data_IF_170719293124
#
_entry.id   IF_170719293124
#
_cell.length_a   1.000
_cell.length_b   1.000
_cell.length_c   1.000
_cell.angle_alpha   90.00
_cell.angle_beta   90.00
_cell.angle_gamma   90.00
#
_symmetry.space_group_name_H-M   'P 1'
#
loop_
_entity.id
_entity.type
_entity.pdbx_description
1 polymer ?
#
# COMPACT_ATOMS: atom_id res chain seq x y z
N UNK A 1 68.23 -32.10 34.75
CA UNK A 1 66.74 -32.39 34.14
C UNK A 1 66.01 -31.56 34.71
N UNK A 2 65.25 -30.58 33.81
CA UNK A 2 64.31 -29.73 33.89
C UNK A 2 62.96 -30.13 33.41
N UNK A 3 61.71 -30.05 34.64
CA UNK A 3 60.88 -30.33 34.07
C UNK A 3 60.18 -29.91 33.18
N UNK A 4 58.99 -30.17 31.93
CA UNK A 4 58.30 -29.85 31.41
C UNK A 4 56.81 -29.43 32.16
N UNK A 5 56.76 -28.20 31.74
CA UNK A 5 54.47 -28.20 32.03
C UNK A 5 54.16 -27.74 31.09
N UNK A 6 53.74 -28.27 30.43
CA UNK A 6 52.72 -28.21 29.27
C UNK A 6 51.30 -27.46 29.48
N UNK A 7 51.27 -26.10 29.28
CA UNK A 7 49.75 -25.72 29.26
C UNK A 7 50.00 -25.51 27.86
N UNK A 8 48.90 -26.26 27.19
CA UNK A 8 48.46 -25.09 26.21
C UNK A 8 46.86 -24.81 25.90
N UNK A 9 47.52 -23.61 26.01
CA UNK A 9 45.96 -23.27 26.01
C UNK A 9 45.35 -22.91 24.65
N UNK A 10 44.09 -23.38 24.72
CA UNK A 10 43.70 -23.32 23.26
C UNK A 10 43.04 -21.85 22.97
N UNK A 11 43.29 -21.23 22.03
CA UNK A 11 43.28 -19.76 20.97
C UNK A 11 42.69 -20.56 19.91
N UNK A 12 41.15 -20.46 20.02
CA UNK A 12 40.18 -20.93 18.43
C UNK A 12 40.06 -19.23 17.77
N UNK A 13 41.03 -18.77 17.61
CA UNK A 13 40.57 -17.40 16.65
C UNK A 13 39.88 -18.44 15.57
N UNK A 14 38.81 -17.56 15.67
CA UNK A 14 37.50 -18.11 14.66
C UNK A 14 37.72 -16.97 13.50
N UNK A 15 38.29 -16.66 12.60
CA UNK A 15 38.05 -15.91 11.49
C UNK A 15 37.33 -16.10 10.44
N UNK A 16 36.02 -15.98 10.84
CA UNK A 16 34.57 -15.92 10.04
C UNK A 16 34.66 -14.76 9.43
N UNK A 17 34.55 -14.36 8.01
CA UNK A 17 33.97 -13.70 7.31
C UNK A 17 33.84 -12.40 7.59
N UNK A 18 35.37 -11.19 7.12
CA UNK A 18 35.21 -10.07 6.28
C UNK A 18 34.51 -9.78 4.70
N UNK A 19 33.14 -10.18 4.91
CA UNK A 19 32.29 -9.91 4.01
C UNK A 19 32.07 -8.30 3.75
N UNK A 20 33.05 -7.51 2.88
CA UNK A 20 32.72 -6.58 2.51
C UNK A 20 31.58 -6.03 2.35
N UNK A 21 31.26 -5.13 3.39
CA UNK A 21 29.95 -3.99 3.63
C UNK A 21 30.28 -2.71 2.80
N UNK A 22 31.23 -2.60 1.86
CA UNK A 22 31.56 -1.68 1.11
C UNK A 22 30.15 -1.32 -0.02
N UNK A 23 29.21 -1.10 0.37
CA UNK A 23 27.75 -0.56 -0.22
C UNK A 23 26.89 -0.34 0.91
N UNK A 24 27.14 0.91 1.69
CA UNK A 24 26.26 1.35 2.47
C UNK A 24 25.47 2.64 1.02
N UNK A 25 24.57 1.78 0.49
CA UNK A 25 23.62 2.36 -0.42
C UNK A 25 23.08 3.71 0.43
N UNK A 26 22.68 4.68 -0.31
CA UNK A 26 22.01 5.81 0.32
C UNK A 26 21.20 5.58 1.56
N UNK A 27 21.90 6.19 2.51
CA UNK A 27 20.49 6.47 3.56
C UNK A 27 19.72 7.57 3.60
N UNK A 28 18.33 6.86 2.49
CA UNK A 28 17.69 7.64 1.96
C UNK A 28 17.29 8.53 3.87
N UNK A 29 17.33 9.63 3.74
CA UNK A 29 16.83 10.34 4.89
C UNK A 29 15.27 10.76 5.25
N UNK A 30 14.58 10.20 6.09
CA UNK A 30 13.23 9.97 6.34
C UNK A 30 12.18 10.70 5.34
N UNK A 31 11.77 9.75 4.42
CA UNK A 31 11.04 9.97 3.29
C UNK A 31 9.64 11.04 3.36
N UNK A 32 9.35 12.01 3.31
CA UNK A 32 8.25 13.07 2.90
C UNK A 32 7.71 11.56 2.95
N UNK A 33 6.22 11.82 3.93
CA UNK A 33 4.72 11.29 3.72
C UNK A 33 4.84 11.36 1.84
N UNK A 34 4.34 9.77 1.13
CA UNK A 34 3.79 9.51 0.04
C UNK A 34 3.03 8.39 -0.09
N UNK A 35 2.08 8.65 -0.94
CA UNK A 35 0.68 8.03 -0.97
C UNK A 35 0.79 7.15 -2.58
N UNK A 36 0.62 6.07 -2.46
CA UNK A 36 -0.24 5.09 -3.62
C UNK A 36 -0.93 4.19 -3.50
N UNK A 37 -1.46 3.92 -4.64
CA UNK A 37 -2.01 2.96 -5.14
C UNK A 37 -1.61 1.73 -4.83
N UNK A 38 -2.27 0.22 -4.64
CA UNK A 38 -1.30 -1.11 -4.74
C UNK A 38 -0.51 -0.91 -6.38
N UNK A 39 -1.55 -0.66 -7.16
CA UNK A 39 -1.31 -1.17 -8.63
C UNK A 39 -2.46 -0.26 -9.53
N UNK A 40 -1.73 -0.29 -10.58
CA UNK A 40 -2.75 0.66 -11.76
C UNK A 40 -3.71 0.57 -12.06
N UNK A 41 -3.79 -0.74 -12.18
CA UNK A 41 -5.14 -2.04 -12.25
C UNK A 41 -5.51 -2.93 -11.24
N UNK A 42 -7.12 -2.26 -10.51
CA UNK A 42 -7.22 -3.73 -9.76
C UNK A 42 -8.70 -4.27 -9.80
N UNK A 43 -8.94 -5.45 -9.27
CA UNK A 43 -10.09 -6.09 -9.70
C UNK A 43 -10.50 -6.49 -7.93
N UNK A 44 -12.04 -5.98 -7.63
CA UNK A 44 -12.93 -6.09 -7.16
C UNK A 44 -13.54 -6.86 -6.41
N UNK A 45 -13.43 -7.87 -5.95
CA UNK A 45 -14.52 -8.99 -5.62
C UNK A 45 -15.57 -8.46 -4.48
N UNK A 46 -17.16 -8.42 -4.87
CA UNK A 46 -18.43 -7.76 -4.18
C UNK A 46 -18.92 -9.58 -4.35
N UNK A 47 -18.99 -9.99 -3.22
CA UNK A 47 -19.43 -11.13 -2.59
C UNK A 47 -21.22 -10.74 -2.74
N UNK A 48 -22.25 -11.48 -2.70
CA UNK A 48 -23.80 -11.26 -2.27
C UNK A 48 -24.18 -10.82 -0.70
N UNK A 49 -23.58 -11.35 0.22
CA UNK A 49 -23.27 -11.02 1.50
C UNK A 49 -23.05 -9.72 1.79
N UNK A 50 -21.72 -8.60 1.05
CA UNK A 50 -21.67 -7.71 1.26
C UNK A 50 -22.80 -6.83 1.05
N UNK A 51 -22.57 -5.52 1.81
CA UNK A 51 -23.64 -4.22 1.48
C UNK A 51 -23.40 -3.31 0.55
N UNK A 52 -22.70 -3.57 -0.20
CA UNK A 52 -22.50 -2.55 -1.58
C UNK A 52 -21.01 -1.78 -1.65
N UNK A 53 -20.49 -2.08 -0.36
CA UNK A 53 -19.04 -1.40 -0.26
C UNK A 53 -17.65 -2.43 -0.74
N UNK A 54 -17.45 -1.46 -1.61
CA UNK A 54 -15.99 -1.82 -2.35
C UNK A 54 -15.12 -1.28 -1.27
N UNK A 55 -13.91 -1.32 -0.99
CA UNK A 55 -12.55 -1.15 -0.02
C UNK A 55 -11.50 -1.21 -0.86
N UNK A 56 -10.96 -0.24 -1.75
CA UNK A 56 -9.75 0.00 -2.37
C UNK A 56 -8.60 0.69 -1.62
N UNK A 57 -7.43 -0.73 -1.28
CA UNK A 57 -6.56 -0.03 -0.59
C UNK A 57 -5.49 1.47 -1.03
N UNK A 58 -5.11 2.24 -0.32
CA UNK A 58 -4.25 2.69 -0.03
C UNK A 58 -3.34 2.99 0.80
N UNK A 59 -2.16 3.01 0.25
CA UNK A 59 -0.62 2.88 1.33
C UNK A 59 -0.12 4.25 0.95
N UNK A 60 0.87 4.38 2.31
CA UNK A 60 1.66 5.57 2.72
C UNK A 60 3.00 4.93 2.60
N UNK A 61 4.01 5.93 2.70
CA UNK A 61 5.67 5.75 2.91
C UNK A 61 6.12 5.55 4.38
N UNK A 62 5.55 6.26 5.08
CA UNK A 62 5.53 6.09 6.49
C UNK A 62 4.48 6.41 7.29
N UNK A 63 4.57 5.75 8.54
CA UNK A 63 3.65 4.74 9.87
C UNK A 63 3.79 6.30 10.58
N UNK A 64 4.49 7.11 10.77
CA UNK A 64 4.44 7.76 11.57
C UNK A 64 3.52 9.23 12.12
N UNK A 65 2.92 9.04 12.81
CA UNK A 65 1.58 10.60 12.51
C UNK A 65 0.45 9.80 11.36
N UNK A 66 -0.43 10.60 12.23
CA UNK A 66 -1.89 10.72 11.51
C UNK A 66 -1.56 11.35 9.89
N UNK A 67 -2.21 10.58 8.79
CA UNK A 67 -2.16 11.71 7.30
C UNK A 67 -3.10 11.18 6.64
N UNK A 68 -3.49 12.32 5.95
CA UNK A 68 -5.04 12.39 5.20
C UNK A 68 -4.41 12.62 3.74
N UNK A 69 -5.48 11.77 2.86
CA UNK A 69 -4.88 11.81 1.18
C UNK A 69 -6.20 12.12 0.61
N UNK A 70 -6.53 13.10 -0.49
CA UNK A 70 -8.02 13.28 -0.91
C UNK A 70 -7.68 12.53 -2.14
N UNK A 71 -9.15 11.98 -2.74
CA UNK A 71 -9.12 10.97 -3.74
C UNK A 71 -10.58 11.56 -4.44
N UNK A 72 -10.61 11.44 -5.64
CA UNK A 72 -11.72 11.40 -7.06
C UNK A 72 -12.21 10.08 -7.51
N UNK A 73 -13.22 10.14 -7.92
CA UNK A 73 -13.73 8.90 -8.51
C UNK A 73 -14.55 9.56 -10.24
N UNK A 74 -13.90 8.87 -11.39
CA UNK A 74 -14.33 9.62 -12.63
C UNK A 74 -15.53 9.98 -12.49
N UNK A 75 -15.91 11.50 -13.62
CA UNK A 75 -17.06 11.73 -14.14
C UNK A 75 -18.59 10.41 -13.91
N UNK A 76 -17.95 9.82 -15.03
CA UNK A 76 -18.88 9.26 -15.74
C UNK A 76 -19.35 7.79 -14.87
N UNK A 77 -18.27 7.93 -13.79
CA UNK A 77 -19.14 6.26 -12.67
C UNK A 77 -20.09 7.18 -12.10
N UNK A 78 -20.13 8.74 -12.01
CA UNK A 78 -20.67 9.39 -10.87
C UNK A 78 -21.83 9.63 -11.55
N UNK A 79 -21.64 9.73 -12.74
CA UNK A 79 -23.09 10.24 -14.01
C UNK A 79 -24.24 9.28 -14.22
N UNK A 80 -23.55 8.31 -14.24
CA UNK A 80 -23.85 6.35 -14.59
C UNK A 80 -24.91 6.46 -12.86
N UNK A 81 -24.08 6.72 -11.73
CA UNK A 81 -24.64 7.04 -10.26
C UNK A 81 -25.17 5.20 -9.86
N UNK A 82 -23.68 4.35 -10.28
CA UNK A 82 -23.51 3.44 -9.85
C UNK A 82 -22.48 3.00 -8.86
N UNK A 83 -21.70 3.96 -8.86
CA UNK A 83 -20.28 3.59 -7.81
C UNK A 83 -20.97 5.36 -6.99
N UNK A 84 -20.82 5.18 -5.87
CA UNK A 84 -20.44 6.45 -4.81
C UNK A 84 -19.30 6.33 -4.28
N UNK A 85 -18.71 7.59 -3.91
CA UNK A 85 -17.40 7.45 -3.00
C UNK A 85 -17.99 8.52 -1.97
N UNK A 86 -17.87 7.43 -0.80
CA UNK A 86 -17.95 7.54 0.55
C UNK A 86 -17.16 8.14 1.67
N UNK A 87 -15.39 7.77 1.13
CA UNK A 87 -14.49 8.78 1.30
C UNK A 87 -13.42 9.61 0.41
N UNK A 88 -14.10 10.39 0.45
CA UNK A 88 -13.00 11.14 -0.71
C UNK A 88 -11.77 11.79 0.29
N UNK A 89 -11.80 11.85 1.14
CA UNK A 89 -10.65 12.07 2.17
C UNK A 89 -10.63 10.69 3.16
N UNK A 90 -9.59 10.22 2.62
CA UNK A 90 -9.11 8.70 3.26
C UNK A 90 -7.68 9.16 4.62
N UNK A 91 -8.02 8.67 6.01
CA UNK A 91 -7.58 9.11 6.98
C UNK A 91 -6.83 7.83 7.28
N UNK A 92 -5.62 8.03 7.51
CA UNK A 92 -4.60 6.83 8.13
C UNK A 92 -3.96 7.56 9.48
N UNK A 93 -4.81 6.32 10.40
CA UNK A 93 -3.91 6.62 11.98
C UNK A 93 -3.06 5.91 12.13
N UNK A 94 -2.19 6.81 13.05
CA UNK A 94 -0.71 6.88 13.62
C UNK A 94 -0.24 4.86 13.41
N UNK A 95 0.42 4.40 13.01
CA UNK A 95 0.92 3.59 12.59
C UNK A 95 0.56 2.64 11.75
N UNK A 96 -0.73 2.55 11.64
CA UNK A 96 -1.47 2.29 9.63
C UNK A 96 -0.92 2.55 8.85
N UNK A 97 -0.28 1.08 8.15
CA UNK A 97 0.72 1.35 7.07
C UNK A 97 -0.29 1.50 5.73
N UNK A 98 -1.85 1.04 5.88
CA UNK A 98 -2.72 1.76 4.60
C UNK A 98 -3.93 1.89 5.38
N UNK A 99 -4.82 2.17 4.41
CA UNK A 99 -6.61 3.21 4.81
C UNK A 99 -6.88 2.52 3.31
N UNK A 100 -8.42 2.68 3.51
CA UNK A 100 -9.27 2.16 2.64
C UNK A 100 -10.27 3.62 1.76
N UNK A 101 -10.09 3.63 0.24
CA UNK A 101 -11.44 4.80 -0.10
C UNK A 101 -12.52 2.97 -0.28
N UNK A 102 -13.58 3.93 0.74
CA UNK A 102 -15.07 3.07 0.09
C UNK A 102 -15.62 3.60 -0.84
N UNK A 103 -16.02 3.01 -1.67
CA UNK A 103 -16.86 3.00 -2.88
C UNK A 103 -18.85 2.47 -2.38
N UNK A 104 -19.57 3.22 -2.69
CA UNK A 104 -20.70 2.08 -2.74
C UNK A 104 -21.26 2.08 -4.17
N UNK A 105 -21.36 0.31 -3.46
CA UNK A 105 -21.71 -0.02 -5.27
C UNK A 105 -23.07 -0.58 -5.37
N UNK A 106 -23.69 -0.31 -6.10
CA UNK A 106 -25.64 -0.10 -6.26
C UNK A 106 -25.93 -1.45 -6.51
N UNK A 107 -26.86 -2.01 -6.03
CA UNK A 107 -27.56 -3.30 -5.29
C UNK A 107 -28.51 -3.50 -6.90
N UNK A 108 -28.93 -2.17 -7.13
CA UNK A 108 -30.10 -2.50 -8.74
C UNK A 108 -28.75 -2.62 -9.72
N UNK A 109 -27.73 -2.43 -10.02
CA UNK A 109 -26.50 -2.67 -11.30
C UNK A 109 -25.68 -4.08 -10.98
N UNK A 110 -25.62 -4.55 -9.79
CA UNK A 110 -25.31 -5.60 -9.67
C UNK A 110 -25.95 -6.57 -10.95
N UNK A 111 -26.87 -6.99 -10.61
CA UNK A 111 -27.56 -8.15 -11.29
C UNK A 111 -27.50 -8.03 -12.91
N UNK A 112 -27.00 -6.21 -13.53
CA UNK A 112 -27.18 -6.14 -15.12
C UNK A 112 -25.75 -6.30 -15.68
N UNK A 113 -24.67 -5.96 -14.79
CA UNK A 113 -23.40 -6.10 -15.19
C UNK A 113 -22.59 -7.07 -14.51
N UNK A 114 -22.29 -7.99 -15.15
CA UNK A 114 -20.76 -8.75 -14.35
C UNK A 114 -19.58 -8.28 -13.80
N UNK A 115 -19.23 -7.04 -14.66
CA UNK A 115 -18.22 -6.48 -14.03
C UNK A 115 -18.25 -4.82 -14.47
N UNK A 116 -18.13 -3.80 -13.58
CA UNK A 116 -18.59 -2.90 -13.64
C UNK A 116 -16.47 -1.82 -13.63
N UNK A 117 -16.46 -0.73 -14.58
CA UNK A 117 -14.70 -0.33 -14.69
C UNK A 117 -15.02 1.00 -14.09
N UNK A 118 -14.16 1.22 -12.82
CA UNK A 118 -14.39 3.02 -12.85
C UNK A 118 -12.74 2.95 -12.47
N UNK A 119 -12.49 4.66 -12.59
CA UNK A 119 -11.34 5.01 -12.04
C UNK A 119 -10.93 6.20 -10.89
N UNK A 120 -10.36 5.60 -10.09
CA UNK A 120 -10.01 6.40 -8.96
C UNK A 120 -8.67 7.43 -9.02
N UNK A 121 -8.45 8.48 -9.26
CA UNK A 121 -7.39 9.20 -9.00
C UNK A 121 -7.07 10.58 -7.66
N UNK A 122 -5.87 10.59 -7.29
CA UNK A 122 -5.69 11.09 -5.96
C UNK A 122 -5.51 12.83 -6.52
N UNK A 123 -5.80 13.36 -5.31
CA UNK A 123 -6.43 14.92 -5.85
C UNK A 123 -4.94 15.67 -6.08
N UNK A 124 -5.03 16.22 -7.61
CA UNK A 124 -3.86 17.17 -7.84
C UNK A 124 -3.04 18.05 -6.62
N UNK A 125 -1.55 17.75 -7.01
CA UNK A 125 -0.99 18.22 -5.86
C UNK A 125 -0.41 17.27 -5.00
N UNK A 126 -0.88 16.30 -5.00
CA UNK A 126 -0.83 14.78 -3.43
C UNK A 126 0.62 14.29 -4.00
N UNK A 127 1.43 14.47 -2.98
CA UNK A 127 2.80 13.50 -2.73
C UNK A 127 2.66 12.20 -2.85
N UNK A 128 2.97 11.41 -3.90
CA UNK A 128 3.23 10.12 -4.57
C UNK A 128 4.65 9.34 -4.16
N UNK A 129 4.53 8.20 -3.86
CA UNK A 129 5.56 7.31 -4.15
C UNK A 129 6.30 7.42 -5.22
N UNK A 130 7.27 7.43 -5.27
CA UNK A 130 8.02 7.22 -6.89
C UNK A 130 8.22 6.87 -7.70
N UNK A 131 7.32 5.66 -7.61
CA UNK A 131 7.05 4.68 -8.82
C UNK A 131 5.40 4.49 -9.46
N UNK A 132 4.53 5.23 -7.55
CA UNK A 132 3.20 5.10 -7.90
C UNK A 132 2.42 5.97 -9.14
N UNK A 133 1.38 5.47 -9.47
CA UNK A 133 0.39 5.96 -10.40
C UNK A 133 -0.32 6.96 -9.61
N UNK A 134 -0.80 8.44 -10.31
CA UNK A 134 -1.85 8.98 -9.50
C UNK A 134 -3.45 8.25 -9.51
N UNK A 135 -3.37 7.12 -10.57
CA UNK A 135 -4.91 6.63 -10.70
C UNK A 135 -4.58 4.97 -10.37
N UNK A 136 -5.95 5.02 -10.16
CA UNK A 136 -5.93 2.87 -10.29
C UNK A 136 -7.54 3.38 -11.21
N UNK A 137 -7.10 1.50 -11.97
CA UNK A 137 -8.71 1.38 -12.55
C UNK A 137 -8.88 0.33 -11.38
N UNK A 138 -10.44 0.70 -11.25
CA UNK A 138 -10.53 -0.77 -10.43
C UNK A 138 -12.14 -1.21 -11.16
N UNK A 139 -11.56 -2.83 -11.33
CA UNK A 139 -12.52 -3.13 -12.28
C UNK A 139 -13.28 -4.28 -10.85
N UNK A 140 -14.64 -4.08 -10.70
CA UNK A 140 -15.85 -4.43 -10.22
C UNK A 140 -16.62 -5.67 -10.58
N UNK A 141 -16.36 -6.69 -9.66
CA UNK A 141 -16.91 -8.13 -10.43
C UNK A 141 -17.51 -8.60 -9.51
N UNK A 142 -18.71 -9.12 -9.38
CA UNK A 142 -19.49 -10.20 -8.74
C UNK A 142 -18.61 -11.64 -8.66
N UNK A 143 -18.42 -12.46 -7.61
CA UNK A 143 -17.92 -13.40 -7.02
C UNK A 143 -19.30 -14.59 -7.22
#
# INVERSE_FOLDING_TARGET
MKNYILAIAVLLSGMATSCNKDAEGAVYAESEMAFSFVNSKQVMETGTENTGIVKVPVYRSSRNGEAKVQVVLDEKAVAENVLKLQTPEVTFKDGEPAAYVELNFSLANRSEKKKYVAVLTFKEGTHLSPSAKASTEITIQQK
#
